data_IF_074725135464
#
_entry.id   IF_074725135464
#
_cell.length_a   1.000
_cell.length_b   1.000
_cell.length_c   1.000
_cell.angle_alpha   90.00
_cell.angle_beta   90.00
_cell.angle_gamma   90.00
#
_symmetry.space_group_name_H-M   'P 1'
#
loop_
_entity.id
_entity.type
_entity.pdbx_description
1 polymer ?
#
# COMPACT_ATOMS: atom_id res chain seq x y z
N UNK A 1 -27.41 -9.83 52.08
CA UNK A 1 -26.54 -8.98 53.43
C UNK A 1 -27.59 -9.54 54.70
N UNK A 2 -26.73 -9.69 55.75
CA UNK A 2 -27.07 -10.07 56.66
C UNK A 2 -26.60 -8.45 57.74
N UNK A 3 -27.96 -7.83 57.92
CA UNK A 3 -27.77 -6.70 59.08
C UNK A 3 -26.91 -6.62 60.21
N UNK A 4 -26.05 -6.71 59.54
CA UNK A 4 -24.62 -6.45 60.74
C UNK A 4 -24.92 -5.71 62.12
N UNK A 5 -24.25 -6.42 63.66
CA UNK A 5 -24.72 -5.45 64.54
C UNK A 5 -24.47 -3.92 64.63
N UNK A 6 -23.83 -3.28 63.85
CA UNK A 6 -22.86 -2.56 63.83
C UNK A 6 -23.70 -1.18 63.18
N UNK A 7 -24.57 -1.59 62.23
CA UNK A 7 -25.76 -1.09 61.75
C UNK A 7 -27.24 -0.53 62.69
N UNK A 8 -26.87 -0.98 63.81
CA UNK A 8 -27.89 -0.85 64.79
C UNK A 8 -27.85 0.44 65.77
N UNK A 9 -27.97 1.55 65.44
CA UNK A 9 -27.96 2.70 66.11
C UNK A 9 -29.61 3.71 66.44
N UNK A 10 -29.94 3.49 67.12
CA UNK A 10 -29.88 2.96 68.89
C UNK A 10 -30.41 1.29 68.43
N UNK A 11 -29.77 0.80 69.83
CA UNK A 11 -30.04 -1.00 69.63
C UNK A 11 -31.92 -0.86 69.87
N UNK A 12 -32.30 -2.00 69.13
CA UNK A 12 -33.53 -2.57 69.00
C UNK A 12 -34.00 -2.45 70.33
N UNK A 13 -35.20 -1.57 70.42
CA UNK A 13 -36.30 -1.74 71.39
C UNK A 13 -36.62 -3.12 71.79
N UNK A 14 -36.57 -3.96 72.98
CA UNK A 14 -37.12 -5.05 73.13
C UNK A 14 -38.52 -5.29 72.37
N UNK A 15 -39.59 -4.48 72.58
CA UNK A 15 -40.77 -4.08 72.01
C UNK A 15 -40.61 -4.47 70.38
N UNK A 16 -39.15 -4.64 69.56
CA UNK A 16 -39.88 -4.47 68.31
C UNK A 16 -38.99 -5.53 67.86
N UNK A 17 -38.70 -6.90 68.76
CA UNK A 17 -38.22 -8.04 68.63
C UNK A 17 -38.90 -9.01 68.58
N UNK A 18 -38.95 -10.14 67.64
CA UNK A 18 -39.10 -11.70 68.08
C UNK A 18 -39.08 -12.45 68.92
N UNK A 19 -39.80 -12.58 69.79
CA UNK A 19 -39.79 -13.87 70.56
C UNK A 19 -39.23 -15.36 69.97
N UNK A 20 -39.87 -15.41 68.81
CA UNK A 20 -39.08 -16.80 68.02
C UNK A 20 -37.85 -17.18 67.70
N UNK A 21 -37.16 -15.83 66.90
CA UNK A 21 -35.58 -15.62 66.20
C UNK A 21 -35.19 -15.15 67.00
N UNK A 22 -35.19 -14.16 67.97
CA UNK A 22 -34.74 -13.55 68.63
C UNK A 22 -34.15 -12.11 68.03
N UNK A 23 -34.40 -11.44 66.71
CA UNK A 23 -33.98 -10.83 66.17
C UNK A 23 -35.09 -9.62 65.56
N UNK A 24 -34.88 -8.70 65.27
CA UNK A 24 -35.70 -7.89 64.40
C UNK A 24 -37.06 -8.20 63.73
N UNK A 25 -38.13 -7.55 64.04
CA UNK A 25 -39.15 -8.06 63.07
C UNK A 25 -38.96 -7.59 62.00
N UNK A 26 -39.37 -8.90 61.14
CA UNK A 26 -39.36 -9.02 59.65
C UNK A 26 -40.61 -9.62 59.25
N UNK A 27 -41.65 -8.55 58.62
CA UNK A 27 -42.80 -8.86 58.26
C UNK A 27 -43.73 -8.82 59.43
N UNK A 28 -43.53 -8.00 60.40
CA UNK A 28 -44.59 -8.18 61.46
C UNK A 28 -46.04 -8.63 61.40
N UNK A 29 -46.28 -9.75 61.83
CA UNK A 29 -47.92 -9.91 61.86
C UNK A 29 -47.86 -10.14 63.34
N UNK A 30 -49.43 -9.63 63.98
CA UNK A 30 -49.90 -9.61 64.59
C UNK A 30 -51.22 -11.02 65.12
N UNK A 31 -51.12 -11.87 66.25
CA UNK A 31 -52.06 -12.17 66.72
C UNK A 31 -53.60 -12.11 67.27
N UNK A 32 -54.40 -12.47 67.47
CA UNK A 32 -55.68 -12.04 68.53
C UNK A 32 -55.39 -11.87 69.36
N UNK A 33 -54.34 -12.36 69.95
CA UNK A 33 -54.15 -12.06 71.97
C UNK A 33 -53.01 -10.87 71.90
N UNK A 34 -53.10 -10.10 70.44
CA UNK A 34 -52.14 -8.98 70.04
C UNK A 34 -50.09 -9.29 71.12
N UNK A 35 -50.15 -10.24 70.67
CA UNK A 35 -48.84 -10.47 70.45
C UNK A 35 -47.56 -10.77 68.94
N UNK A 36 -46.87 -9.89 68.80
CA UNK A 36 -46.14 -10.01 67.40
C UNK A 36 -44.87 -10.71 66.93
N UNK A 37 -44.85 -11.14 66.06
CA UNK A 37 -43.87 -12.13 65.47
C UNK A 37 -43.41 -11.76 64.09
N UNK A 38 -42.77 -11.94 63.56
CA UNK A 38 -42.16 -12.18 62.07
C UNK A 38 -42.98 -13.25 61.53
N UNK A 39 -43.63 -12.45 60.50
CA UNK A 39 -44.95 -13.82 59.58
C UNK A 39 -43.96 -15.24 59.63
N UNK A 40 -42.97 -15.07 58.38
CA UNK A 40 -42.28 -16.47 58.67
C UNK A 40 -42.14 -17.22 60.01
N UNK A 41 -41.83 -16.72 60.48
CA UNK A 41 -41.18 -17.31 62.68
C UNK A 41 -42.57 -17.99 63.01
N UNK A 42 -44.08 -17.07 62.96
CA UNK A 42 -45.00 -17.43 63.77
C UNK A 42 -45.84 -18.89 62.64
N UNK A 43 -45.70 -18.48 61.50
CA UNK A 43 -46.06 -19.35 60.21
C UNK A 43 -45.51 -20.66 60.40
N UNK A 44 -44.18 -21.34 60.73
CA UNK A 44 -43.57 -22.02 61.00
C UNK A 44 -43.91 -22.30 62.33
N UNK A 45 -43.75 -21.60 63.74
CA UNK A 45 -44.89 -22.59 64.57
C UNK A 45 -46.07 -23.06 64.52
N UNK A 46 -46.81 -21.95 63.56
CA UNK A 46 -48.57 -22.95 63.86
C UNK A 46 -48.24 -24.17 62.77
N UNK A 47 -47.29 -24.59 62.15
CA UNK A 47 -47.25 -25.81 61.47
C UNK A 47 -47.07 -27.12 62.88
N UNK A 48 -46.71 -26.94 63.24
CA UNK A 48 -46.64 -27.92 64.95
C UNK A 48 -47.31 -27.81 65.78
N UNK A 49 -48.11 -26.39 66.22
CA UNK A 49 -48.57 -25.92 67.37
C UNK A 49 -50.13 -25.17 67.04
N UNK A 50 -50.96 -24.72 67.46
CA UNK A 50 -52.02 -24.33 67.46
C UNK A 50 -51.97 -23.26 68.66
N UNK A 51 -51.23 -23.16 69.09
CA UNK A 51 -51.26 -21.82 70.17
C UNK A 51 -49.97 -20.97 69.85
N UNK A 52 -50.18 -19.33 70.49
CA UNK A 52 -49.47 -18.61 70.72
C UNK A 52 -48.24 -18.80 71.48
N UNK A 53 -46.54 -18.50 70.90
CA UNK A 53 -45.46 -19.14 71.66
C UNK A 53 -45.13 -18.29 73.30
N UNK A 54 -46.00 -16.91 73.62
CA UNK A 54 -45.54 -16.49 74.62
C UNK A 54 -47.01 -16.59 75.23
N UNK A 55 -48.56 -16.43 74.84
CA UNK A 55 -49.50 -16.80 76.07
C UNK A 55 -49.87 -18.15 75.88
N UNK A 56 -49.96 -19.02 75.29
CA UNK A 56 -50.21 -20.28 74.63
C UNK A 56 -51.71 -20.26 74.39
N UNK A 57 -52.66 -19.12 73.98
CA UNK A 57 -53.89 -18.48 73.52
C UNK A 57 -54.02 -19.39 72.21
N UNK A 58 -55.29 -20.22 71.76
CA UNK A 58 -55.11 -20.36 70.44
C UNK A 58 -55.40 -19.85 69.31
N UNK A 59 -54.35 -19.81 68.12
CA UNK A 59 -54.11 -19.38 66.63
C UNK A 59 -54.73 -20.05 66.03
N UNK A 60 -54.52 -19.14 64.98
CA UNK A 60 -55.40 -19.87 63.69
C UNK A 60 -54.17 -19.01 62.47
N UNK A 61 -54.01 -19.53 61.39
CA UNK A 61 -52.52 -19.08 60.32
C UNK A 61 -53.22 -18.07 59.85
N UNK A 62 -54.89 -18.41 59.57
CA UNK A 62 -55.77 -17.49 58.54
C UNK A 62 -56.47 -15.91 59.48
N UNK A 63 -55.80 -16.10 60.94
CA UNK A 63 -56.89 -14.98 61.58
C UNK A 63 -55.03 -13.97 62.27
N UNK A 64 -54.12 -14.09 61.30
CA UNK A 64 -53.03 -13.28 61.47
C UNK A 64 -52.76 -12.20 60.67
N UNK A 65 -52.98 -10.93 61.40
CA UNK A 65 -52.92 -9.42 60.29
C UNK A 65 -51.50 -8.94 60.23
N UNK A 66 -51.16 -8.21 59.33
CA UNK A 66 -50.27 -6.99 59.40
C UNK A 66 -50.12 -6.48 60.88
N UNK A 67 -49.18 -6.45 60.83
CA UNK A 67 -49.05 -5.52 62.59
C UNK A 67 -48.64 -4.20 62.17
N UNK A 68 -49.58 -2.66 62.62
CA UNK A 68 -49.46 -1.22 62.37
C UNK A 68 -48.31 -1.34 61.78
N UNK A 69 -47.69 -0.58 61.11
CA UNK A 69 -46.72 0.37 59.92
C UNK A 69 -45.60 0.68 61.02
N UNK A 70 -46.25 1.71 62.30
CA UNK A 70 -45.35 2.17 63.21
C UNK A 70 -44.27 1.21 63.82
N UNK A 71 -45.28 -0.68 63.74
CA UNK A 71 -44.38 -1.24 64.61
C UNK A 71 -43.01 -2.38 63.14
N UNK A 72 -42.43 -1.40 62.99
CA UNK A 72 -41.37 -1.56 61.76
C UNK A 72 -40.15 -1.05 62.04
N UNK A 73 -39.25 -1.89 61.93
CA UNK A 73 -37.67 -1.65 62.39
C UNK A 73 -37.20 -1.12 61.28
N UNK A 74 -37.09 0.30 61.89
CA UNK A 74 -35.84 1.23 60.57
C UNK A 74 -34.78 1.15 61.35
N UNK A 75 -33.97 1.30 60.10
CA UNK A 75 -32.63 1.03 60.04
C UNK A 75 -31.71 2.01 59.37
N UNK A 76 -30.54 2.44 60.09
CA UNK A 76 -29.76 3.31 59.15
C UNK A 76 -29.36 3.28 57.72
N UNK A 77 -29.14 3.74 56.81
CA UNK A 77 -27.90 2.65 55.85
C UNK A 77 -26.27 3.42 56.48
N UNK A 78 -26.17 1.68 55.73
CA UNK A 78 -24.59 1.78 56.11
C UNK A 78 -23.73 2.50 55.08
N UNK A 79 -24.40 2.75 54.13
CA UNK A 79 -23.58 3.97 53.46
C UNK A 79 -22.86 5.44 53.12
N UNK A 80 -21.87 5.01 53.45
CA UNK A 80 -21.14 6.84 54.27
C UNK A 80 -21.51 8.07 53.54
N UNK A 81 -22.50 8.95 53.86
CA UNK A 81 -23.17 10.33 53.40
C UNK A 81 -24.48 9.59 53.13
N UNK A 82 -24.87 8.38 53.60
CA UNK A 82 -26.95 7.75 53.32
C UNK A 82 -27.24 8.44 54.56
N UNK A 83 -28.30 9.54 54.70
CA UNK A 83 -28.54 9.60 55.88
C UNK A 83 -30.52 8.94 55.88
N UNK A 84 -30.87 7.93 55.06
CA UNK A 84 -31.88 7.36 54.96
C UNK A 84 -31.80 6.26 55.81
N UNK A 85 -33.12 6.77 57.13
CA UNK A 85 -33.66 5.04 57.68
C UNK A 85 -34.88 4.50 57.12
N UNK A 86 -34.43 3.02 57.15
CA UNK A 86 -35.15 2.82 55.76
C UNK A 86 -36.39 1.63 57.19
N UNK A 87 -37.17 0.64 56.65
CA UNK A 87 -37.56 -0.30 57.26
C UNK A 87 -36.39 -1.21 56.66
N UNK A 88 -36.24 -2.64 57.44
CA UNK A 88 -35.27 -3.70 57.35
C UNK A 88 -36.31 -4.80 56.34
N UNK A 89 -37.47 -4.54 56.15
CA UNK A 89 -38.00 -5.44 55.15
C UNK A 89 -37.48 -4.82 53.55
N UNK A 90 -37.41 -3.52 53.05
CA UNK A 90 -36.79 -2.85 51.83
C UNK A 90 -35.32 -2.54 52.02
N UNK A 91 -34.63 -2.56 53.25
CA UNK A 91 -33.14 -2.43 52.85
C UNK A 91 -32.60 -2.71 52.08
N UNK A 92 -32.54 -4.34 51.72
CA UNK A 92 -32.13 -4.48 50.18
C UNK A 92 -32.33 -3.85 49.19
N UNK A 93 -33.53 -3.92 49.30
CA UNK A 93 -34.08 -2.84 48.01
C UNK A 93 -33.21 -1.32 47.90
N UNK A 94 -33.54 -0.40 48.98
CA UNK A 94 -32.60 0.36 49.53
C UNK A 94 -31.50 0.47 48.82
N UNK A 95 -30.45 -0.50 49.29
CA UNK A 95 -29.05 -0.71 48.73
C UNK A 95 -28.59 -1.01 47.33
N UNK A 96 -29.58 -1.56 46.34
CA UNK A 96 -29.96 -1.63 45.00
C UNK A 96 -30.32 -0.49 44.68
N UNK A 97 -30.77 0.85 45.23
CA UNK A 97 -31.10 2.14 44.21
C UNK A 97 -29.75 3.11 44.94
N UNK A 98 -29.52 2.57 46.19
CA UNK A 98 -28.81 3.79 46.77
C UNK A 98 -27.77 4.62 46.40
N UNK A 99 -27.96 6.22 46.07
CA UNK A 99 -26.73 6.97 45.63
C UNK A 99 -24.92 6.83 46.21
N UNK A 100 -25.39 6.87 47.53
CA UNK A 100 -24.48 7.12 48.45
C UNK A 100 -23.18 5.03 48.06
N UNK A 101 -24.58 4.34 47.82
CA UNK A 101 -23.81 2.97 47.34
C UNK A 101 -22.63 2.64 46.71
N UNK A 102 -21.05 2.60 47.25
CA UNK A 102 -20.28 2.41 46.69
C UNK A 102 -20.45 0.88 45.42
N UNK A 103 -19.93 1.61 44.92
CA UNK A 103 -20.10 0.22 43.32
C UNK A 103 -19.08 0.07 42.27
N UNK A 104 -18.76 -0.93 41.66
CA UNK A 104 -17.41 -0.85 41.18
C UNK A 104 -17.86 -0.07 39.46
N UNK A 105 -16.55 0.07 39.08
CA UNK A 105 -17.21 0.35 37.55
C UNK A 105 -17.54 -0.42 36.30
N UNK A 106 -18.40 -0.49 35.50
CA UNK A 106 -18.93 -1.31 34.86
C UNK A 106 -17.63 -2.29 33.72
N UNK A 107 -16.41 -1.42 33.28
CA UNK A 107 -15.68 -1.15 32.37
C UNK A 107 -14.69 -2.75 33.01
N UNK A 108 -14.51 -3.50 32.47
CA UNK A 108 -13.87 -5.05 32.61
C UNK A 108 -12.39 -4.50 33.37
N UNK A 109 -11.74 -3.99 32.83
CA UNK A 109 -10.36 -3.87 33.09
C UNK A 109 -10.44 -2.35 34.02
N UNK A 110 -11.35 -1.88 34.86
CA UNK A 110 -11.31 -0.77 35.74
C UNK A 110 -11.36 -1.18 37.35
N UNK A 111 -10.71 -1.41 37.61
CA UNK A 111 -10.87 -1.41 39.56
C UNK A 111 -11.19 -0.42 40.20
N UNK A 112 -11.87 0.59 39.64
CA UNK A 112 -12.14 1.47 40.28
C UNK A 112 -13.54 1.25 41.08
N UNK A 113 -13.81 2.43 42.54
CA UNK A 113 -14.97 1.95 42.83
C UNK A 113 -15.59 3.18 43.71
N UNK A 114 -16.97 3.98 42.99
CA UNK A 114 -16.78 4.81 43.23
C UNK A 114 -18.69 4.56 43.92
N UNK A 115 -19.09 6.09 44.39
CA UNK A 115 -20.66 5.70 44.73
C UNK A 115 -21.86 6.06 43.18
N UNK A 116 -22.67 5.61 43.17
CA UNK A 116 -23.70 5.17 42.29
C UNK A 116 -23.56 6.25 41.63
N UNK A 117 -23.93 7.67 42.64
CA UNK A 117 -24.25 8.95 42.26
C UNK A 117 -23.06 9.97 40.78
N UNK A 118 -22.19 8.66 41.10
CA UNK A 118 -20.72 9.94 40.59
C UNK A 118 -20.05 8.25 39.02
N UNK A 119 -21.05 7.48 39.65
CA UNK A 119 -20.25 6.62 38.36
C UNK A 119 -20.21 6.73 37.35
N UNK A 120 -21.38 7.76 36.45
CA UNK A 120 -22.07 8.20 35.42
C UNK A 120 -21.12 9.27 34.74
N UNK A 121 -20.01 9.87 35.71
CA UNK A 121 -19.57 10.72 35.40
C UNK A 121 -18.17 10.23 34.91
N UNK A 122 -17.51 8.96 35.98
CA UNK A 122 -16.51 8.35 35.80
C UNK A 122 -16.60 7.54 34.82
N UNK A 123 -17.67 6.87 34.30
CA UNK A 123 -17.63 5.83 32.89
C UNK A 123 -17.24 7.06 32.01
N UNK A 124 -18.01 8.08 31.70
CA UNK A 124 -17.53 8.79 30.53
C UNK A 124 -16.13 9.31 30.34
N UNK A 125 -15.61 9.32 31.87
CA UNK A 125 -13.76 9.57 31.67
C UNK A 125 -12.94 8.39 31.92
N UNK A 126 -13.88 7.26 31.57
CA UNK A 126 -12.71 6.17 32.38
C UNK A 126 -11.78 5.75 31.17
N UNK A 127 -10.54 5.92 31.80
CA UNK A 127 -9.38 5.56 30.71
C UNK A 127 -9.41 4.25 29.86
N UNK A 128 -10.26 2.95 30.67
CA UNK A 128 -10.48 1.53 30.06
C UNK A 128 -11.94 1.59 29.29
N UNK A 129 -12.61 3.06 28.93
CA UNK A 129 -13.90 3.02 28.45
C UNK A 129 -13.62 2.50 26.93
N UNK A 130 -14.29 1.82 26.10
CA UNK A 130 -13.88 1.65 24.68
C UNK A 130 -14.75 2.41 23.69
N UNK A 131 -13.92 2.73 22.78
CA UNK A 131 -13.84 3.36 22.11
C UNK A 131 -13.87 3.29 20.41
N UNK A 132 -14.30 3.54 19.61
CA UNK A 132 -13.97 2.95 18.05
C UNK A 132 -12.75 4.29 17.11
N UNK A 133 -11.80 3.52 16.77
CA UNK A 133 -11.07 5.02 15.99
C UNK A 133 -11.74 5.67 14.67
N UNK A 134 -11.94 6.82 14.77
CA UNK A 134 -13.23 7.55 13.88
C UNK A 134 -12.17 7.87 12.49
N UNK A 135 -10.66 7.40 12.69
CA UNK A 135 -9.87 8.00 11.65
C UNK A 135 -10.11 6.40 10.46
N UNK A 136 -10.78 5.70 10.64
CA UNK A 136 -10.72 4.93 9.73
C UNK A 136 -10.81 3.52 9.20
N UNK A 137 -9.76 3.33 10.92
CA UNK A 137 -9.48 1.50 10.65
C UNK A 137 -10.20 0.97 11.26
N UNK A 138 -11.77 1.45 11.75
CA UNK A 138 -12.25 0.70 13.00
C UNK A 138 -12.14 0.05 14.09
N UNK A 139 -11.15 -0.22 14.41
CA UNK A 139 -10.81 -0.68 15.62
C UNK A 139 -11.35 -0.37 17.03
N UNK A 140 -11.83 -1.20 17.78
CA UNK A 140 -12.00 -0.67 19.44
C UNK A 140 -11.42 -0.89 20.09
N UNK A 141 -10.56 -0.19 20.98
CA UNK A 141 -10.15 0.17 21.80
C UNK A 141 -10.51 1.03 22.98
N UNK A 142 -9.74 1.15 24.52
CA UNK A 142 -9.96 1.73 25.36
C UNK A 142 -8.97 3.34 25.23
N UNK A 143 -9.54 4.32 25.80
CA UNK A 143 -9.48 5.73 25.81
C UNK A 143 -7.67 5.89 25.68
N UNK A 144 -7.42 4.99 26.73
CA UNK A 144 -5.70 5.46 26.77
C UNK A 144 -4.97 4.71 25.57
N UNK A 145 -5.68 3.72 24.83
CA UNK A 145 -4.96 3.34 23.76
C UNK A 145 -5.03 4.50 22.25
N UNK A 146 -6.53 4.76 22.37
CA UNK A 146 -6.51 5.59 21.58
C UNK A 146 -5.66 6.59 21.27
N UNK A 147 -5.28 7.10 22.55
CA UNK A 147 -4.02 8.44 22.35
C UNK A 147 -2.83 8.63 21.82
N UNK A 148 -2.57 7.56 21.42
CA UNK A 148 -1.07 6.93 20.88
C UNK A 148 -1.74 6.00 19.79
N UNK A 149 -3.00 5.80 19.16
CA UNK A 149 -3.07 5.42 18.26
C UNK A 149 -2.87 5.67 16.87
N UNK A 150 -1.91 5.05 15.90
CA UNK A 150 -1.04 5.86 14.56
C UNK A 150 -2.00 5.05 13.53
N UNK A 151 -3.09 5.35 13.31
CA UNK A 151 -3.62 4.35 12.15
C UNK A 151 -3.40 4.97 10.64
N UNK A 152 -3.68 6.33 11.06
CA UNK A 152 -3.15 7.21 9.55
C UNK A 152 -1.76 7.05 9.10
N UNK A 153 -0.75 6.95 10.15
CA UNK A 153 0.40 6.89 9.22
C UNK A 153 0.76 5.34 8.89
N UNK A 154 0.10 4.31 9.33
CA UNK A 154 0.62 2.85 8.95
C UNK A 154 -0.37 2.78 7.41
N UNK A 155 -1.19 3.46 7.06
CA UNK A 155 -2.05 3.55 6.01
C UNK A 155 -1.63 3.81 4.95
N UNK A 156 -0.72 5.59 5.15
CA UNK A 156 -0.39 6.02 4.58
C UNK A 156 1.12 5.85 3.98
N UNK A 157 1.66 5.48 5.18
CA UNK A 157 3.19 4.51 4.98
C UNK A 157 3.32 2.81 3.75
N UNK A 158 1.78 2.14 4.13
CA UNK A 158 1.74 1.79 3.17
C UNK A 158 1.23 1.62 1.67
N UNK A 159 0.71 2.88 1.82
CA UNK A 159 0.50 3.15 0.31
C UNK A 159 1.71 4.11 -0.35
N UNK A 160 2.42 4.93 0.18
CA UNK A 160 4.09 5.46 -0.19
C UNK A 160 4.80 4.50 -0.54
N UNK A 161 4.76 3.23 0.34
CA UNK A 161 5.83 2.36 0.20
C UNK A 161 5.62 1.64 -0.88
N UNK A 162 4.06 0.89 -1.25
CA UNK A 162 3.90 0.45 -2.47
C UNK A 162 3.74 0.91 -4.27
N UNK A 163 3.86 2.82 -3.57
CA UNK A 163 3.86 3.56 -4.83
C UNK A 163 5.82 3.57 -5.04
N UNK A 164 6.63 3.78 -3.98
CA UNK A 164 8.21 3.82 -4.18
C UNK A 164 8.76 2.42 -4.85
N UNK A 165 7.85 1.16 -4.61
CA UNK A 165 8.43 0.09 -5.22
C UNK A 165 7.71 -0.47 -6.73
N UNK A 166 6.50 0.26 -6.86
CA UNK A 166 6.17 0.46 -8.39
C UNK A 166 7.06 1.79 -9.23
N UNK A 167 7.29 2.76 -8.61
CA UNK A 167 8.20 3.82 -9.11
C UNK A 167 10.04 3.06 -9.56
N UNK A 168 10.33 2.14 -8.23
CA UNK A 168 11.74 1.31 -8.38
C UNK A 168 11.32 0.54 -9.93
N UNK A 169 10.21 -0.24 -9.95
CA UNK A 169 10.38 -1.63 -11.27
C UNK A 169 10.40 -0.28 -12.16
N UNK A 170 9.63 0.67 -12.30
CA UNK A 170 9.27 1.10 -13.77
C UNK A 170 10.60 2.30 -13.74
N UNK A 171 11.84 2.51 -13.16
CA UNK A 171 12.83 3.43 -12.99
C UNK A 171 13.98 2.17 -13.42
N UNK A 172 14.11 0.80 -13.17
CA UNK A 172 14.68 -0.65 -13.45
C UNK A 172 14.55 -0.90 -15.03
N UNK A 173 12.76 -0.88 -15.18
CA UNK A 173 12.89 -1.16 -16.98
C UNK A 173 13.00 -0.36 -17.58
N UNK A 174 12.94 1.37 -17.11
CA UNK A 174 13.82 2.85 -18.44
C UNK A 174 14.89 2.21 -17.90
N UNK A 175 15.79 2.20 -17.49
CA UNK A 175 17.42 1.82 -17.35
C UNK A 175 17.87 1.01 -18.15
N UNK A 176 16.88 -0.14 -18.55
CA UNK A 176 17.34 -1.75 -19.02
C UNK A 176 16.74 -0.99 -20.73
N UNK A 177 15.72 -0.52 -21.00
CA UNK A 177 15.60 0.21 -22.21
C UNK A 177 16.88 1.23 -22.96
N UNK A 178 16.92 2.12 -22.14
CA UNK A 178 17.76 3.02 -22.45
C UNK A 178 19.74 2.03 -22.75
N UNK A 179 19.65 0.96 -21.32
CA UNK A 179 20.95 0.64 -22.30
C UNK A 179 20.72 -0.36 -23.53
N UNK A 180 19.55 -0.89 -23.68
CA UNK A 180 19.26 -1.65 -24.63
C UNK A 180 19.64 -0.65 -25.89
N UNK A 181 18.93 0.57 -26.29
CA UNK A 181 18.67 1.43 -27.25
C UNK A 181 20.43 1.59 -27.12
N UNK A 182 21.14 2.34 -26.28
CA UNK A 182 22.91 1.88 -26.50
C UNK A 182 23.59 1.46 -27.26
N UNK A 183 23.24 0.21 -26.79
CA UNK A 183 23.94 -0.69 -27.60
C UNK A 183 23.50 -0.67 -28.92
N UNK A 184 22.19 -0.60 -29.37
CA UNK A 184 21.58 -0.66 -30.68
C UNK A 184 22.28 0.37 -31.43
N UNK A 185 22.80 1.44 -31.00
CA UNK A 185 23.27 2.73 -31.19
C UNK A 185 24.85 2.81 -31.80
N UNK A 186 25.36 1.55 -30.55
CA UNK A 186 26.66 1.51 -30.46
C UNK A 186 27.08 0.28 -31.71
N UNK A 187 26.31 -0.40 -32.16
CA UNK A 187 26.27 -0.99 -33.18
C UNK A 187 26.12 -0.61 -34.57
N UNK A 188 25.04 0.48 -34.74
CA UNK A 188 24.92 0.99 -35.89
C UNK A 188 25.35 2.41 -36.39
N UNK A 189 26.78 2.99 -35.03
CA UNK A 189 27.91 3.35 -35.36
C UNK A 189 28.81 2.87 -35.99
N UNK A 190 28.83 1.11 -35.60
CA UNK A 190 30.40 0.53 -35.91
C UNK A 190 30.18 -0.13 -36.93
N UNK A 191 28.78 0.03 -37.55
CA UNK A 191 28.40 -0.25 -39.32
C UNK A 191 28.58 0.93 -40.03
N UNK A 192 28.26 1.76 -39.41
CA UNK A 192 28.24 3.44 -40.72
C UNK A 192 29.79 3.68 -40.21
N UNK A 193 30.52 3.21 -39.33
CA UNK A 193 32.06 3.57 -39.51
C UNK A 193 32.78 2.48 -40.19
N UNK A 194 32.55 1.14 -40.54
CA UNK A 194 32.77 0.37 -41.38
C UNK A 194 32.52 0.75 -43.00
N UNK A 195 30.88 1.01 -43.37
CA UNK A 195 30.81 2.25 -44.52
C UNK A 195 31.54 2.95 -44.70
N UNK A 196 31.68 3.90 -43.98
CA UNK A 196 32.88 4.83 -44.20
C UNK A 196 33.94 4.44 -44.97
N UNK A 197 34.63 3.50 -44.17
CA UNK A 197 36.10 3.08 -44.53
C UNK A 197 35.85 2.09 -46.07
N UNK A 198 34.44 1.82 -46.57
CA UNK A 198 35.04 0.77 -47.70
C UNK A 198 34.72 1.85 -48.67
N UNK A 199 33.88 3.25 -48.27
CA UNK A 199 33.78 4.52 -48.84
C UNK A 199 35.39 4.72 -49.67
N UNK A 200 35.64 5.04 -48.43
CA UNK A 200 37.30 5.94 -48.64
C UNK A 200 38.50 4.71 -49.76
N UNK A 201 38.11 3.55 -49.17
CA UNK A 201 38.90 2.63 -49.80
C UNK A 201 38.72 2.39 -51.70
N UNK A 202 37.05 2.34 -51.56
CA UNK A 202 36.55 2.70 -53.43
C UNK A 202 37.04 4.11 -53.75
N UNK A 203 36.98 5.36 -53.33
CA UNK A 203 37.39 6.57 -53.85
C UNK A 203 38.57 6.71 -53.97
N UNK A 204 39.65 5.94 -53.31
CA UNK A 204 41.57 6.00 -53.19
C UNK A 204 41.45 4.97 -54.45
N UNK A 205 40.90 4.13 -54.47
CA UNK A 205 40.75 2.85 -55.61
C UNK A 205 40.77 3.74 -56.93
N UNK A 206 39.66 4.26 -57.08
CA UNK A 206 38.95 5.05 -58.49
C UNK A 206 39.94 6.38 -58.44
N UNK A 207 40.06 7.14 -57.79
CA UNK A 207 41.55 8.08 -57.96
C UNK A 207 42.73 7.31 -58.48
N UNK A 208 42.92 6.50 -58.19
CA UNK A 208 44.27 5.71 -58.80
C UNK A 208 43.59 5.08 -60.30
N UNK A 209 42.80 4.65 -60.66
CA UNK A 209 42.27 4.30 -62.00
C UNK A 209 42.32 5.41 -62.76
N UNK A 210 41.70 6.75 -62.53
CA UNK A 210 41.75 7.87 -62.95
C UNK A 210 42.71 8.53 -63.62
N UNK A 211 44.09 8.03 -62.71
CA UNK A 211 45.14 8.43 -62.87
C UNK A 211 46.03 8.14 -64.08
N UNK A 212 45.48 6.63 -63.54
CA UNK A 212 46.41 6.08 -64.78
C UNK A 212 46.10 5.95 -65.56
N UNK A 213 44.34 5.79 -66.22
CA UNK A 213 43.96 6.54 -67.66
C UNK A 213 44.26 8.15 -67.84
N UNK A 214 44.56 8.78 -67.21
CA UNK A 214 45.00 10.29 -67.49
C UNK A 214 46.65 10.27 -68.09
N UNK A 215 47.39 9.35 -67.41
CA UNK A 215 48.89 9.37 -67.83
C UNK A 215 48.89 8.88 -69.03
N UNK A 216 47.71 7.69 -69.36
CA UNK A 216 47.59 6.99 -70.70
C UNK A 216 46.85 8.20 -72.06
N UNK A 217 46.05 8.43 -71.86
CA UNK A 217 45.39 9.98 -72.43
C UNK A 217 46.28 10.42 -73.42
N UNK A 218 47.59 11.04 -72.39
CA UNK A 218 48.35 11.74 -72.76
C UNK A 218 49.95 11.31 -72.78
N UNK A 219 49.95 10.10 -73.40
CA UNK A 219 51.19 9.50 -73.54
C UNK A 219 51.09 8.17 -73.99
N UNK A 220 52.42 7.94 -75.00
CA UNK A 220 52.41 6.85 -75.95
C UNK A 220 51.54 5.73 -76.53
N UNK A 221 52.09 5.19 -77.62
CA UNK A 221 51.43 3.93 -78.17
C UNK A 221 51.00 2.52 -77.41
N UNK A 222 51.71 2.67 -76.38
CA UNK A 222 51.55 1.57 -75.23
C UNK A 222 50.31 1.52 -74.41
N UNK A 223 49.15 2.09 -75.22
CA UNK A 223 47.75 2.51 -74.30
C UNK A 223 47.04 1.07 -73.80
N UNK A 224 47.17 -0.35 -74.40
CA UNK A 224 46.04 -1.59 -74.46
C UNK A 224 46.49 -1.94 -72.75
N UNK A 225 47.62 -1.96 -72.77
CA UNK A 225 47.77 -2.99 -70.92
C UNK A 225 47.20 -1.87 -69.90
N UNK A 226 47.38 -0.70 -69.62
CA UNK A 226 46.99 0.30 -68.38
C UNK A 226 45.41 0.48 -68.67
N UNK A 227 44.82 0.18 -69.81
CA UNK A 227 43.33 0.58 -70.34
C UNK A 227 42.72 -0.94 -69.75
N UNK A 228 43.37 -2.04 -69.68
CA UNK A 228 43.35 -3.38 -69.05
C UNK A 228 43.22 -3.52 -67.62
N UNK A 229 44.34 -3.11 -67.32
CA UNK A 229 44.47 -2.51 -65.96
C UNK A 229 43.49 -2.21 -65.09
N UNK A 230 43.25 -0.75 -66.00
CA UNK A 230 42.53 -0.27 -65.05
C UNK A 230 40.34 -0.57 -65.12
N UNK A 231 40.30 -1.52 -66.62
CA UNK A 231 38.75 -2.24 -66.33
C UNK A 231 39.11 -2.97 -65.11
N UNK A 232 39.91 -3.91 -65.10
CA UNK A 232 39.96 -5.06 -63.95
C UNK A 232 39.69 -4.26 -63.12
N UNK A 233 40.63 -3.28 -62.56
CA UNK A 233 40.60 -2.33 -61.07
C UNK A 233 38.95 -1.83 -60.96
N UNK A 234 38.00 -1.39 -62.27
CA UNK A 234 36.90 -0.79 -61.98
C UNK A 234 35.85 -2.15 -61.77
N UNK A 235 36.07 -3.41 -62.81
CA UNK A 235 35.26 -4.30 -62.03
C UNK A 235 35.34 -4.80 -60.57
N UNK A 236 36.64 -5.16 -60.02
CA UNK A 236 36.51 -5.17 -58.96
C UNK A 236 35.96 -4.17 -57.76
N UNK A 237 35.45 -2.83 -58.13
CA UNK A 237 34.79 -1.90 -57.11
C UNK A 237 33.49 -2.17 -57.71
N UNK A 238 33.04 -2.69 -58.54
CA UNK A 238 31.61 -2.81 -58.80
C UNK A 238 31.12 -4.10 -58.36
N UNK A 239 31.90 -4.91 -58.00
CA UNK A 239 31.58 -6.34 -56.93
C UNK A 239 31.68 -5.75 -55.41
N UNK A 240 32.63 -5.28 -55.08
CA UNK A 240 32.64 -4.93 -53.60
C UNK A 240 31.27 -3.68 -53.45
N UNK A 241 30.74 -2.86 -54.59
CA UNK A 241 29.98 -2.17 -54.45
C UNK A 241 28.22 -2.90 -54.19
N UNK A 242 28.66 -4.13 -54.90
CA UNK A 242 27.08 -4.99 -55.74
C UNK A 242 26.79 -5.66 -53.91
N UNK A 243 27.92 -6.37 -53.42
CA UNK A 243 27.64 -6.85 -52.33
C UNK A 243 26.96 -6.32 -51.07
N UNK A 244 27.88 -4.68 -51.12
CA UNK A 244 27.28 -3.99 -50.08
C UNK A 244 25.71 -3.09 -50.29
N UNK A 245 25.03 -2.92 -51.58
CA UNK A 245 23.92 -2.92 -51.79
C UNK A 245 22.76 -3.28 -50.89
N UNK A 246 23.07 -4.51 -50.56
CA UNK A 246 22.34 -5.32 -49.76
C UNK A 246 21.36 -5.47 -48.88
N UNK A 247 22.32 -3.66 -47.55
CA UNK A 247 22.32 -3.75 -46.37
C UNK A 247 21.74 -1.99 -46.26
N UNK A 248 20.84 -1.51 -45.11
CA UNK A 248 19.96 0.01 -45.47
C UNK A 248 20.08 0.43 -46.07
N UNK A 249 18.51 1.13 -46.34
CA UNK A 249 17.72 1.81 -47.57
C UNK A 249 18.83 3.46 -47.90
N UNK A 250 19.21 4.04 -46.98
CA UNK A 250 20.24 5.26 -47.44
C UNK A 250 21.23 4.93 -47.90
N UNK A 251 22.23 3.96 -47.46
CA UNK A 251 23.37 3.70 -48.40
C UNK A 251 23.28 2.54 -49.44
N UNK A 252 22.41 1.96 -49.19
CA UNK A 252 21.87 0.95 -50.55
C UNK A 252 22.03 2.07 -51.65
N UNK A 253 20.97 3.39 -51.77
CA UNK A 253 20.42 3.77 -53.14
C UNK A 253 21.57 4.40 -53.28
N UNK A 254 22.84 4.84 -52.75
CA UNK A 254 24.25 5.24 -53.15
C UNK A 254 25.14 4.32 -53.57
N UNK A 255 25.43 3.59 -53.04
CA UNK A 255 26.18 2.35 -53.90
C UNK A 255 25.28 1.46 -55.26
N UNK A 256 24.26 1.74 -55.09
CA UNK A 256 23.36 1.16 -56.56
C UNK A 256 23.95 2.71 -57.56
N UNK A 257 23.95 3.28 -57.12
CA UNK A 257 23.94 4.76 -58.17
C UNK A 257 25.91 5.00 -58.94
N UNK A 258 26.36 4.47 -57.42
CA UNK A 258 28.01 4.46 -57.71
C UNK A 258 28.35 3.07 -58.36
N UNK A 259 27.74 1.88 -58.13
CA UNK A 259 27.81 0.89 -59.23
C UNK A 259 27.40 0.81 -60.61
N UNK A 260 26.27 1.32 -61.01
CA UNK A 260 25.42 1.85 -61.87
C UNK A 260 26.49 2.32 -63.09
N UNK A 261 27.29 3.86 -62.02
CA UNK A 261 27.93 4.46 -62.95
C UNK A 261 29.50 4.47 -63.45
N UNK A 262 29.63 3.37 -61.98
CA UNK A 262 30.66 2.71 -62.89
C UNK A 262 31.13 1.51 -63.73
N UNK A 263 29.78 0.35 -63.86
CA UNK A 263 29.75 -0.22 -65.14
C UNK A 263 29.67 0.81 -66.49
N UNK A 264 29.09 1.49 -66.36
CA UNK A 264 29.23 2.23 -67.34
C UNK A 264 30.40 2.53 -68.15
N UNK A 265 31.03 3.44 -66.82
CA UNK A 265 32.64 3.43 -67.09
C UNK A 265 33.14 2.82 -67.70
N UNK A 266 33.20 1.12 -67.27
CA UNK A 266 33.83 0.20 -67.47
C UNK A 266 33.59 -0.36 -69.07
N UNK A 267 32.29 -0.25 -69.52
CA UNK A 267 32.25 -0.57 -70.70
C UNK A 267 32.25 0.75 -71.50
N UNK A 268 32.84 1.72 -71.34
CA UNK A 268 33.83 2.84 -72.21
C UNK A 268 35.36 2.59 -71.87
N UNK A 269 35.78 1.71 -71.02
CA UNK A 269 36.95 0.93 -71.32
C UNK A 269 37.23 -0.19 -71.98
N UNK A 270 36.28 -0.71 -72.29
CA UNK A 270 35.96 -1.76 -72.78
C UNK A 270 36.20 -1.76 -74.41
N UNK A 271 35.37 -0.50 -74.66
CA UNK A 271 34.92 0.26 -76.00
C UNK A 271 36.43 0.63 -76.50
N UNK A 272 37.35 1.65 -75.65
CA UNK A 272 38.46 2.09 -76.11
C UNK A 272 39.22 0.86 -75.88
N UNK A 273 39.05 -0.29 -75.74
CA UNK A 273 39.95 -1.62 -75.48
C UNK A 273 40.32 -2.35 -77.00
N UNK A 274 38.93 -1.80 -77.64
CA UNK A 274 39.28 -2.80 -79.00
C UNK A 274 39.25 -1.81 -80.49
N UNK A 275 39.02 -0.59 -79.92
CA UNK A 275 39.50 0.45 -81.37
C UNK A 275 40.52 1.96 -80.83
N UNK A 276 41.47 1.37 -81.81
CA UNK A 276 42.28 2.31 -81.64
C UNK A 276 42.57 3.41 -82.40
N UNK A 277 41.64 3.77 -82.74
CA UNK A 277 41.92 5.23 -83.75
C UNK A 277 40.89 6.01 -82.80
N UNK A 278 39.79 6.15 -81.60
CA UNK A 278 38.94 6.29 -80.63
C UNK A 278 38.87 6.29 -79.63
N UNK A 279 40.32 5.45 -79.10
CA UNK A 279 40.64 5.25 -77.69
C UNK A 279 40.73 6.14 -76.63
N UNK A 280 41.23 7.60 -77.14
CA UNK A 280 41.48 8.82 -76.49
C UNK A 280 40.26 9.45 -76.23
N UNK A 281 39.27 9.40 -77.16
CA UNK A 281 38.13 9.93 -76.81
C UNK A 281 37.15 8.72 -75.75
N UNK A 282 37.30 7.81 -76.15
CA UNK A 282 36.36 6.75 -74.94
C UNK A 282 37.18 6.99 -73.95
N UNK A 283 38.39 7.31 -73.60
CA UNK A 283 39.05 7.17 -72.23
C UNK A 283 38.94 8.54 -71.43
N UNK A 284 38.68 9.50 -72.09
CA UNK A 284 38.30 10.86 -71.46
C UNK A 284 36.96 10.71 -71.06
N UNK A 285 36.04 9.96 -71.47
CA UNK A 285 34.54 9.80 -71.25
C UNK A 285 34.81 8.94 -70.10
N UNK A 286 35.33 7.97 -69.77
CA UNK A 286 35.76 7.08 -68.52
C UNK A 286 36.65 8.17 -67.32
N UNK A 287 37.27 9.01 -67.66
CA UNK A 287 37.95 9.60 -66.98
C UNK A 287 36.70 11.12 -65.89
N UNK A 288 35.74 11.09 -66.83
CA UNK A 288 34.42 12.27 -66.45
C UNK A 288 33.59 11.69 -65.43
N UNK A 289 33.52 10.17 -65.66
CA UNK A 289 32.75 9.71 -65.13
C UNK A 289 33.31 8.87 -63.79
N UNK A 290 34.38 8.34 -63.63
CA UNK A 290 35.36 8.20 -62.48
C UNK A 290 35.40 9.26 -61.52
N UNK A 291 35.38 10.81 -61.78
CA UNK A 291 35.35 11.74 -61.12
C UNK A 291 34.44 12.43 -60.16
N UNK A 292 33.13 12.23 -61.35
CA UNK A 292 31.93 11.96 -60.22
C UNK A 292 31.42 11.04 -59.24
N UNK A 293 32.02 9.99 -59.89
CA UNK A 293 31.85 9.25 -58.57
C UNK A 293 32.62 9.22 -57.37
N UNK A 294 34.02 9.32 -57.75
CA UNK A 294 34.83 9.55 -56.77
C UNK A 294 34.12 11.16 -56.38
N UNK A 295 33.65 12.12 -56.31
CA UNK A 295 33.16 13.35 -56.02
C UNK A 295 31.97 13.17 -54.47
N UNK A 296 31.18 12.33 -55.57
CA UNK A 296 30.17 11.63 -54.38
C UNK A 296 30.21 11.01 -53.44
N UNK A 297 31.71 9.61 -53.27
CA UNK A 297 32.08 8.71 -52.50
C UNK A 297 33.03 9.50 -51.56
N UNK A 298 33.18 10.71 -51.90
CA UNK A 298 34.18 11.50 -51.33
C UNK A 298 33.37 12.30 -50.34
N UNK A 299 32.48 13.44 -50.77
CA UNK A 299 31.38 13.91 -49.63
C UNK A 299 30.57 12.98 -49.07
N UNK A 300 30.56 11.34 -49.19
CA UNK A 300 30.04 11.10 -48.52
C UNK A 300 30.68 10.75 -47.59
N UNK A 301 32.23 10.81 -47.38
CA UNK A 301 32.63 10.04 -46.45
C UNK A 301 33.25 11.03 -45.28
N UNK A 302 33.32 12.12 -45.90
CA UNK A 302 33.13 13.47 -45.04
C UNK A 302 31.70 14.51 -44.70
N UNK A 303 31.02 13.77 -45.11
CA UNK A 303 29.45 14.03 -44.34
C UNK A 303 28.94 14.16 -42.88
N UNK A 304 29.17 15.59 -42.76
CA UNK A 304 28.59 15.58 -41.37
C UNK A 304 27.23 14.67 -40.82
N UNK A 305 26.66 14.00 -39.97
CA UNK A 305 25.87 13.64 -39.09
C UNK A 305 24.43 14.27 -39.16
N UNK A 306 24.68 15.15 -39.06
CA UNK A 306 23.15 16.41 -38.84
C UNK A 306 22.83 16.89 -40.06
N UNK A 307 22.26 16.67 -40.89
CA UNK A 307 21.49 16.86 -42.10
C UNK A 307 20.22 16.69 -42.51
N UNK A 308 20.00 15.55 -41.65
CA UNK A 308 18.66 14.55 -41.67
C UNK A 308 18.01 14.78 -40.04
N UNK A 309 17.90 15.48 -39.32
CA UNK A 309 17.66 15.46 -38.12
C UNK A 309 16.71 17.11 -37.36
#
# INVERSE_FOLDING_TARGET
>A
PEILPEDRDPPPDDELTCAICRALLREPVVCRCRHVFCKGCIMMWLHTNRTCPLCRVPVQAASLVPAHPLIQNMVKCCSPGCSARVAVSIYTTHLGVCEFKEVPCPHDLCEHRCPRRTLEDHVKTCPHRMLTCELGCGAAMSASQLENHSCVLKLRLQETTASLEKWKQEASERSQLVKCLENSLAEMKLERDGWKLKAEKASRTLKSVRNTLRSVAWGTDAWMFPVKMARSKVERICLDLRDTAVDMDGWKLKAEYASRTLKNARHFLEMAALDIDNWKSTAEIAIRKLESVCRDLGNTAVGNPYKYL
#
